data_IF_434297848400
#
_entry.id   IF_434297848400
#
_cell.length_a   1.000
_cell.length_b   1.000
_cell.length_c   1.000
_cell.angle_alpha   90.00
_cell.angle_beta   90.00
_cell.angle_gamma   90.00
#
_symmetry.space_group_name_H-M   'P 1'
#
loop_
_entity.id
_entity.type
_entity.pdbx_description
1 polymer ?
#
# COMPACT_ATOMS: atom_id res chain seq x y z
N UNK A 1 -34.64 -44.24 -7.35
CA UNK A 1 -34.65 -43.88 -6.05
C UNK A 1 -33.61 -43.50 -4.99
N UNK A 2 -32.97 -44.31 -4.69
CA UNK A 2 -31.30 -44.49 -4.54
C UNK A 2 -30.42 -43.55 -4.20
N UNK A 3 -30.58 -43.68 -6.76
CA UNK A 3 -29.64 -42.65 -6.90
C UNK A 3 -30.15 -41.04 -7.00
N UNK A 4 -31.54 -41.13 -7.01
CA UNK A 4 -31.71 -39.89 -6.97
C UNK A 4 -31.22 -39.08 -5.56
N UNK A 5 -31.50 -39.59 -4.40
CA UNK A 5 -31.22 -38.69 -3.20
C UNK A 5 -29.42 -38.75 -3.11
N UNK A 6 -28.87 -39.24 -4.33
CA UNK A 6 -27.30 -39.48 -4.08
C UNK A 6 -26.80 -37.69 -4.69
N UNK A 7 -27.58 -37.63 -5.84
CA UNK A 7 -27.23 -36.56 -6.61
C UNK A 7 -28.10 -35.32 -5.80
N UNK A 8 -28.95 -35.30 -5.59
CA UNK A 8 -29.45 -34.38 -4.07
C UNK A 8 -28.58 -34.11 -3.41
N UNK A 9 -27.73 -35.20 -2.69
CA UNK A 9 -27.28 -34.79 -1.33
C UNK A 9 -25.73 -34.36 -1.84
N UNK A 10 -25.37 -34.38 -3.13
CA UNK A 10 -24.21 -33.75 -3.94
C UNK A 10 -24.39 -32.33 -4.05
N UNK A 11 -25.50 -32.33 -4.63
CA UNK A 11 -26.16 -30.67 -5.13
C UNK A 11 -25.78 -30.13 -3.77
N UNK A 12 -26.40 -30.74 -2.98
CA UNK A 12 -26.72 -29.90 -1.02
C UNK A 12 -24.90 -29.38 -0.90
N UNK A 13 -24.34 -30.21 -0.92
CA UNK A 13 -23.19 -29.84 -0.33
C UNK A 13 -22.31 -29.12 -0.93
N UNK A 14 -22.47 -28.78 -2.57
CA UNK A 14 -21.05 -28.09 -3.44
C UNK A 14 -21.63 -26.09 -3.19
N UNK A 15 -22.82 -26.28 -2.49
CA UNK A 15 -23.38 -24.12 -2.08
C UNK A 15 -22.96 -24.22 -0.56
N UNK A 16 -22.33 -25.03 0.28
CA UNK A 16 -21.57 -24.49 1.57
C UNK A 16 -19.92 -24.20 1.20
N UNK A 17 -19.36 -23.77 -0.24
CA UNK A 17 -18.04 -22.66 -0.06
C UNK A 17 -18.26 -21.66 0.26
N UNK A 18 -17.73 -21.55 1.73
CA UNK A 18 -18.15 -20.31 2.50
C UNK A 18 -16.63 -19.26 1.67
N UNK A 19 -17.28 -18.25 1.28
CA UNK A 19 -16.96 -16.81 0.50
C UNK A 19 -15.92 -16.64 1.55
N UNK A 20 -14.09 -16.71 1.62
CA UNK A 20 -13.79 -15.38 2.71
C UNK A 20 -13.69 -14.39 1.81
N UNK A 21 -14.41 -13.45 1.97
CA UNK A 21 -14.39 -12.36 1.55
C UNK A 21 -13.52 -11.15 2.74
N UNK A 22 -12.65 -10.87 2.33
CA UNK A 22 -11.61 -9.80 2.56
C UNK A 22 -10.16 -9.92 3.38
N UNK A 23 -9.25 -10.49 3.19
CA UNK A 23 -8.12 -11.00 4.49
C UNK A 23 -7.93 -9.17 5.06
N UNK A 24 -7.24 -9.74 5.98
CA UNK A 24 -6.56 -8.00 6.36
C UNK A 24 -5.52 -7.77 6.03
N UNK A 25 -5.59 -6.94 5.08
CA UNK A 25 -4.64 -5.83 4.46
C UNK A 25 -4.13 -4.88 5.64
N UNK A 26 -3.01 -5.29 6.05
CA UNK A 26 -1.71 -4.02 6.33
C UNK A 26 -1.06 -3.40 5.15
N UNK A 27 -0.81 -2.51 5.44
CA UNK A 27 0.40 -1.61 4.88
C UNK A 27 1.58 -1.19 5.82
N UNK A 28 2.64 -1.00 6.07
CA UNK A 28 3.40 -0.52 6.68
C UNK A 28 4.46 0.07 5.74
N UNK A 29 4.61 1.30 6.44
CA UNK A 29 5.16 2.28 5.95
C UNK A 29 6.82 2.87 7.18
N UNK A 30 7.82 2.25 6.64
CA UNK A 30 8.60 2.64 8.06
C UNK A 30 9.76 3.49 6.95
N UNK A 31 10.60 3.84 8.22
CA UNK A 31 11.64 4.58 7.68
C UNK A 31 12.98 4.42 8.85
N UNK A 32 13.99 3.88 8.35
CA UNK A 32 15.22 3.38 9.19
C UNK A 32 16.35 4.56 9.27
N UNK A 33 17.03 4.84 10.23
CA UNK A 33 18.40 5.71 10.34
C UNK A 33 18.30 7.19 9.16
N UNK A 34 17.33 7.75 9.71
CA UNK A 34 17.16 9.15 9.29
C UNK A 34 17.98 10.09 9.77
N UNK A 35 18.99 9.96 10.39
CA UNK A 35 19.81 11.14 11.23
C UNK A 35 19.75 11.95 11.17
N UNK A 36 18.82 12.78 11.46
CA UNK A 36 18.30 13.89 11.78
C UNK A 36 18.54 15.10 10.18
N UNK A 37 18.22 14.07 9.12
CA UNK A 37 17.71 14.86 8.03
C UNK A 37 16.33 15.16 8.13
N UNK A 38 16.23 16.18 8.63
CA UNK A 38 14.95 17.02 8.70
C UNK A 38 14.46 17.50 7.42
N UNK A 39 15.82 18.33 6.49
CA UNK A 39 15.66 18.94 5.57
C UNK A 39 16.29 17.75 4.44
N UNK A 40 15.62 18.34 2.99
CA UNK A 40 15.90 17.08 1.91
C UNK A 40 17.64 17.49 2.03
N UNK A 41 18.38 16.00 1.46
CA UNK A 41 19.69 15.88 1.20
C UNK A 41 20.02 15.70 -0.05
N UNK A 42 20.78 15.98 -0.72
CA UNK A 42 21.80 15.40 -1.97
C UNK A 42 21.41 14.07 -1.80
N UNK A 43 22.35 13.44 -3.19
CA UNK A 43 22.84 12.44 -3.50
C UNK A 43 23.65 11.10 -2.40
N UNK A 44 24.47 12.46 -1.79
CA UNK A 44 25.73 11.64 -1.06
C UNK A 44 25.35 11.73 0.79
N UNK A 45 23.91 12.18 1.12
CA UNK A 45 23.47 12.07 2.47
C UNK A 45 23.57 13.75 2.85
N UNK A 46 24.45 14.51 2.07
CA UNK A 46 25.06 16.03 2.43
C UNK A 46 23.65 16.55 2.17
N UNK A 47 24.19 18.17 3.10
CA UNK A 47 23.41 19.44 2.59
C UNK A 47 23.18 20.06 0.99
N UNK A 48 21.58 19.73 0.76
CA UNK A 48 21.54 19.89 -0.57
C UNK A 48 21.53 21.36 -0.89
N UNK A 49 22.07 21.98 -1.84
CA UNK A 49 22.60 23.21 -2.52
C UNK A 49 22.09 23.85 -3.61
N UNK A 50 21.92 24.97 -3.86
CA UNK A 50 21.36 24.89 -5.18
C UNK A 50 21.62 24.51 -6.28
N UNK A 51 23.15 24.44 -6.47
CA UNK A 51 23.33 23.36 -8.00
C UNK A 51 22.85 22.28 -7.99
N UNK A 52 22.86 21.40 -6.56
CA UNK A 52 21.90 20.14 -6.93
C UNK A 52 20.35 20.16 -6.68
N UNK A 53 20.14 21.38 -6.20
CA UNK A 53 18.22 21.63 -6.80
C UNK A 53 18.00 22.26 -8.30
N UNK A 54 18.82 22.70 -8.89
CA UNK A 54 18.96 23.02 -10.80
C UNK A 54 18.91 21.80 -11.07
N UNK A 55 19.34 20.96 -10.54
CA UNK A 55 19.67 19.43 -11.13
C UNK A 55 18.93 18.55 -10.74
N UNK A 56 18.02 18.80 -9.97
CA UNK A 56 16.17 17.98 -9.31
C UNK A 56 17.44 17.06 -8.31
N UNK A 57 18.49 17.45 -7.87
CA UNK A 57 19.40 16.42 -7.05
C UNK A 57 19.18 16.44 -5.28
N UNK A 58 18.16 16.54 -5.19
CA UNK A 58 17.60 16.88 -3.37
C UNK A 58 16.51 15.98 -3.10
N UNK A 59 16.87 15.34 -2.19
CA UNK A 59 16.08 13.84 -1.92
C UNK A 59 15.66 14.13 -0.68
N UNK A 60 14.54 13.10 -0.24
CA UNK A 60 14.10 13.51 1.32
C UNK A 60 13.39 14.75 2.11
N UNK A 61 14.04 14.82 3.01
CA UNK A 61 13.15 15.55 4.22
C UNK A 61 11.90 15.32 4.63
N UNK A 62 11.64 15.76 5.85
CA UNK A 62 10.43 15.77 6.49
C UNK A 62 9.24 16.70 5.83
N UNK A 63 9.00 17.24 4.90
CA UNK A 63 8.19 17.98 4.09
C UNK A 63 7.86 16.81 3.21
N UNK A 64 8.78 16.32 1.99
CA UNK A 64 8.18 15.27 1.33
C UNK A 64 7.99 14.26 1.89
N UNK A 65 8.59 13.67 2.65
CA UNK A 65 8.06 12.44 3.69
C UNK A 65 6.39 12.47 4.20
N UNK A 66 6.33 13.75 4.64
CA UNK A 66 5.18 13.67 5.16
C UNK A 66 3.98 14.07 3.91
N UNK A 67 4.46 14.35 2.77
CA UNK A 67 3.55 14.41 1.78
C UNK A 67 3.10 13.21 1.11
N UNK A 68 4.28 12.53 1.16
CA UNK A 68 4.28 10.77 0.00
C UNK A 68 3.09 10.32 1.19
N UNK A 69 3.57 10.33 2.67
CA UNK A 69 2.67 9.82 4.02
C UNK A 69 1.16 10.19 3.92
N UNK A 70 1.16 11.20 3.98
CA UNK A 70 -0.37 11.67 3.27
C UNK A 70 -1.14 11.22 2.14
N UNK A 71 -0.48 11.12 0.68
CA UNK A 71 -1.09 10.50 0.21
C UNK A 71 -1.11 8.83 0.05
N UNK A 72 -0.62 8.12 0.78
CA UNK A 72 -0.51 6.73 1.18
C UNK A 72 -1.94 6.18 1.81
N UNK A 73 -2.36 7.75 2.76
CA UNK A 73 -3.24 7.76 3.83
C UNK A 73 -4.94 8.17 3.48
N UNK A 74 -4.26 8.82 2.49
CA UNK A 74 -5.52 9.46 2.14
C UNK A 74 -6.26 8.67 0.52
N UNK A 75 -5.50 8.19 0.20
CA UNK A 75 -5.34 6.84 -1.02
C UNK A 75 -6.42 6.12 -0.13
N UNK A 76 -5.85 5.07 1.00
CA UNK A 76 -6.42 4.30 1.61
C UNK A 76 -7.35 4.61 2.29
N UNK A 77 -8.08 5.39 2.41
CA UNK A 77 -9.05 6.35 3.74
C UNK A 77 -10.22 6.12 2.21
N UNK A 78 -10.27 6.66 0.79
CA UNK A 78 -10.95 6.24 -0.16
C UNK A 78 -10.62 5.24 -0.82
N UNK A 79 -10.23 4.30 -0.30
CA UNK A 79 -10.37 2.45 -1.57
C UNK A 79 -10.34 1.70 -0.82
N UNK A 80 -11.38 1.44 0.44
CA UNK A 80 -11.97 0.82 1.26
C UNK A 80 -12.98 0.11 0.07
N UNK A 81 -13.43 0.39 -0.95
CA UNK A 81 -14.44 -0.11 -1.92
C UNK A 81 -14.01 -0.33 -3.11
N UNK A 82 -12.67 -0.20 -3.61
CA UNK A 82 -12.42 -0.06 -4.99
C UNK A 82 -11.00 -1.02 -5.21
N UNK A 83 -10.63 -2.18 -5.53
CA UNK A 83 -9.08 -2.90 -6.12
C UNK A 83 -8.83 -1.89 -7.14
N UNK A 84 -7.97 -0.75 -7.07
CA UNK A 84 -7.48 -0.67 -8.41
C UNK A 84 -6.00 0.25 -7.97
N UNK A 85 -4.95 -0.32 -7.90
CA UNK A 85 -3.65 0.15 -7.34
C UNK A 85 -3.14 1.25 -7.98
N UNK A 86 -2.71 2.52 -7.65
CA UNK A 86 -2.25 3.20 -8.29
C UNK A 86 -0.89 3.48 -9.02
N UNK A 87 -0.63 2.71 -10.27
CA UNK A 87 0.47 2.62 -10.77
C UNK A 87 1.82 3.56 -10.49
N UNK A 88 2.99 3.17 -10.05
CA UNK A 88 4.25 4.06 -9.43
C UNK A 88 4.27 5.44 -10.81
#
# INVERSE_FOLDING_TARGET
>A
MKNICMVIFMLAWGSAQCSTEGGFNITVLHTNDIHSRFLEANKKGGKCTDKDREKDGCFGGVARLVTKVRRFCNVRTRFIGSLQSPDF
#
